data_IF_343876907502
#
_entry.id   IF_343876907502
#
_cell.length_a   1.000
_cell.length_b   1.000
_cell.length_c   1.000
_cell.angle_alpha   90.00
_cell.angle_beta   90.00
_cell.angle_gamma   90.00
#
_symmetry.space_group_name_H-M   'P 1'
#
loop_
_entity.id
_entity.type
_entity.pdbx_description
1 polymer ?
#
# COMPACT_ATOMS: atom_id res chain seq x y z
N UNK A 1 -34.97 53.99 -42.15
CA UNK A 1 -36.23 52.78 -42.02
C UNK A 1 -36.17 51.87 -41.42
N UNK A 2 -37.17 52.00 -40.46
CA UNK A 2 -37.58 51.08 -39.19
C UNK A 2 -36.88 49.82 -38.82
N UNK A 3 -36.71 49.26 -37.60
CA UNK A 3 -36.04 48.99 -37.06
C UNK A 3 -37.13 47.52 -36.34
N UNK A 4 -36.59 45.80 -36.59
CA UNK A 4 -37.47 45.30 -35.94
C UNK A 4 -37.13 44.55 -35.09
N UNK A 5 -37.66 44.73 -33.39
CA UNK A 5 -37.27 44.14 -32.33
C UNK A 5 -38.30 43.47 -32.21
N UNK A 6 -38.79 42.02 -32.27
CA UNK A 6 -39.54 41.03 -31.18
C UNK A 6 -39.31 40.15 -30.43
N UNK A 7 -39.41 39.97 -29.04
CA UNK A 7 -39.28 38.63 -28.36
C UNK A 7 -39.87 37.23 -28.71
N UNK A 8 -39.58 36.05 -28.29
CA UNK A 8 -40.13 35.15 -28.00
C UNK A 8 -39.87 34.46 -27.18
N UNK A 9 -40.33 34.30 -25.87
CA UNK A 9 -40.36 33.69 -24.68
C UNK A 9 -40.82 32.83 -24.57
N UNK A 10 -40.61 31.27 -24.82
CA UNK A 10 -41.56 30.42 -24.20
C UNK A 10 -40.91 29.09 -22.91
N UNK A 11 -41.85 29.72 -21.49
CA UNK A 11 -41.83 28.49 -20.93
C UNK A 11 -42.72 27.46 -20.97
N UNK A 12 -41.74 27.03 -20.47
CA UNK A 12 -42.19 25.10 -20.21
C UNK A 12 -41.69 24.08 -19.16
N UNK A 13 -42.98 24.17 -18.28
CA UNK A 13 -42.28 23.44 -17.01
C UNK A 13 -42.55 22.04 -17.52
N UNK A 14 -41.17 21.47 -17.20
CA UNK A 14 -41.19 20.04 -17.51
C UNK A 14 -40.73 19.90 -15.72
N UNK A 15 -42.14 19.05 -14.86
CA UNK A 15 -41.96 18.52 -13.84
C UNK A 15 -41.69 16.88 -13.70
N UNK A 16 -40.24 16.66 -13.74
CA UNK A 16 -39.69 15.71 -13.82
C UNK A 16 -39.93 15.13 -12.15
N UNK A 17 -40.38 14.27 -11.96
CA UNK A 17 -40.60 13.07 -10.53
C UNK A 17 -39.00 12.31 -10.31
N UNK A 18 -38.58 13.22 -9.33
CA UNK A 18 -37.18 12.38 -8.99
C UNK A 18 -37.60 11.11 -7.61
N UNK A 19 -37.77 10.00 -7.91
CA UNK A 19 -37.82 9.18 -7.16
C UNK A 19 -37.32 9.49 -5.64
N UNK A 20 -37.54 9.11 -4.56
CA UNK A 20 -36.94 9.28 -3.22
C UNK A 20 -35.92 8.66 -3.24
N UNK A 21 -34.86 8.46 -3.34
CA UNK A 21 -34.00 7.36 -2.84
C UNK A 21 -33.52 7.35 -1.31
N UNK A 22 -34.58 5.90 -0.66
CA UNK A 22 -34.46 6.00 0.81
C UNK A 22 -32.51 6.20 1.07
N UNK A 23 -32.28 6.83 2.14
CA UNK A 23 -30.70 7.39 2.61
C UNK A 23 -30.72 5.75 3.44
N UNK A 24 -30.90 4.48 3.38
CA UNK A 24 -30.14 4.07 4.59
C UNK A 24 -29.08 4.03 5.25
N UNK A 25 -29.52 4.37 6.16
CA UNK A 25 -28.27 4.90 7.64
C UNK A 25 -28.45 3.28 8.21
N UNK A 26 -27.49 2.94 7.72
CA UNK A 26 -27.00 1.11 8.12
C UNK A 26 -26.31 1.99 9.64
N UNK A 27 -27.16 2.15 10.61
CA UNK A 27 -26.59 1.91 11.84
C UNK A 27 -25.53 0.74 12.77
N UNK A 28 -24.07 0.83 12.33
CA UNK A 28 -23.60 -0.22 12.72
C UNK A 28 -23.76 -1.09 14.00
N UNK A 29 -24.84 -2.20 14.38
CA UNK A 29 -25.65 -2.45 15.47
C UNK A 29 -24.00 -3.35 15.65
N UNK A 30 -23.56 -3.69 16.41
CA UNK A 30 -23.07 -4.68 16.96
C UNK A 30 -23.56 -5.78 17.85
N UNK A 31 -23.67 -6.71 16.97
CA UNK A 31 -24.26 -7.86 17.31
C UNK A 31 -22.66 -9.28 16.88
N UNK A 32 -22.38 -9.76 18.33
CA UNK A 32 -21.44 -10.68 18.84
C UNK A 32 -22.97 -11.95 18.24
N UNK A 33 -21.46 -13.14 17.70
CA UNK A 33 -21.99 -14.90 17.32
C UNK A 33 -23.04 -15.03 16.08
N UNK A 34 -22.00 -15.22 15.58
CA UNK A 34 -22.46 -16.49 14.07
C UNK A 34 -21.62 -17.32 13.93
N UNK A 35 -21.61 -18.68 14.19
CA UNK A 35 -20.34 -19.87 14.26
C UNK A 35 -19.95 -19.82 12.38
N UNK A 36 -18.46 -19.78 12.41
CA UNK A 36 -18.01 -19.78 10.70
C UNK A 36 -18.00 -21.34 10.90
N UNK A 37 -18.81 -21.62 10.04
CA UNK A 37 -18.73 -23.62 9.39
C UNK A 37 -17.95 -23.74 8.86
N UNK A 38 -16.20 -24.63 8.83
CA UNK A 38 -15.50 -24.73 8.00
C UNK A 38 -15.55 -25.46 7.07
N UNK A 39 -16.37 -25.25 6.02
CA UNK A 39 -16.21 -25.86 4.67
C UNK A 39 -14.72 -26.99 4.85
N UNK A 40 -14.67 -27.96 4.29
CA UNK A 40 -14.03 -29.08 3.71
C UNK A 40 -13.24 -28.34 2.72
N UNK A 41 -11.73 -28.38 2.96
CA UNK A 41 -10.46 -28.25 1.89
C UNK A 41 -10.88 -29.61 1.00
N UNK A 42 -10.90 -29.74 -0.68
CA UNK A 42 -10.46 -31.32 -1.23
C UNK A 42 -9.28 -32.48 -1.19
N UNK A 43 -8.92 -32.97 -1.02
CA UNK A 43 -7.90 -33.62 -0.99
C UNK A 43 -6.90 -33.36 -2.20
N UNK A 44 -5.49 -32.73 -1.35
CA UNK A 44 -4.65 -32.77 -2.55
C UNK A 44 -4.45 -34.39 -3.26
N UNK A 45 -4.00 -34.28 -4.59
CA UNK A 45 -3.55 -35.10 -5.37
C UNK A 45 -1.81 -35.72 -5.01
N UNK A 46 -1.68 -37.01 -4.71
CA UNK A 46 -0.49 -36.94 -4.65
C UNK A 46 0.25 -37.79 -5.96
N UNK A 47 0.99 -36.85 -6.39
CA UNK A 47 2.44 -37.33 -7.24
C UNK A 47 3.59 -37.14 -7.07
N UNK A 48 3.96 -38.60 -6.69
CA UNK A 48 5.52 -39.16 -6.91
C UNK A 48 6.06 -38.21 -7.18
N UNK A 49 7.63 -38.60 -6.35
CA UNK A 49 9.23 -39.45 -6.47
C UNK A 49 9.68 -38.11 -6.91
N UNK A 50 10.29 -37.52 -6.21
CA UNK A 50 11.94 -37.15 -6.55
C UNK A 50 13.29 -36.53 -4.77
N UNK A 51 13.34 -38.31 -4.78
CA UNK A 51 15.04 -37.84 -4.02
C UNK A 51 14.56 -37.22 -2.50
N UNK A 52 14.40 -38.24 -1.74
CA UNK A 52 15.36 -37.87 -0.43
C UNK A 52 16.23 -37.19 0.01
N UNK A 53 17.06 -36.18 0.02
CA UNK A 53 18.26 -36.28 0.83
C UNK A 53 18.00 -36.79 1.87
N UNK A 54 19.04 -37.30 2.71
CA UNK A 54 19.35 -37.67 4.23
C UNK A 54 18.97 -36.60 5.14
N UNK A 55 18.15 -36.64 6.15
CA UNK A 55 18.02 -35.51 7.29
C UNK A 55 19.28 -35.28 7.62
N UNK A 56 20.30 -34.03 7.63
CA UNK A 56 20.88 -33.36 8.20
C UNK A 56 20.55 -33.80 9.54
N UNK A 57 21.89 -34.30 10.76
CA UNK A 57 21.48 -34.55 12.43
C UNK A 57 21.69 -33.16 12.78
N UNK A 58 20.68 -32.77 13.16
CA UNK A 58 20.57 -31.40 13.99
C UNK A 58 21.75 -31.66 15.31
N UNK A 59 23.01 -30.89 15.41
CA UNK A 59 23.63 -31.33 17.07
C UNK A 59 22.65 -30.77 18.25
N UNK A 60 22.61 -32.23 18.77
CA UNK A 60 21.93 -32.08 20.30
C UNK A 60 21.95 -30.07 20.93
N UNK A 61 20.93 -29.80 21.39
CA UNK A 61 20.91 -28.84 21.75
C UNK A 61 21.45 -28.79 23.28
N UNK A 62 22.71 -28.05 23.06
CA UNK A 62 23.72 -28.60 24.55
C UNK A 62 22.94 -27.37 25.50
N UNK A 63 22.74 -27.52 26.47
CA UNK A 63 22.40 -27.41 27.83
C UNK A 63 22.82 -26.05 27.89
N UNK A 64 22.03 -24.85 27.88
CA UNK A 64 22.30 -23.83 27.96
C UNK A 64 22.52 -23.85 30.00
N UNK A 65 23.38 -24.00 29.83
CA UNK A 65 23.87 -23.95 31.66
C UNK A 65 24.05 -22.41 31.93
N UNK A 66 23.00 -21.81 32.21
CA UNK A 66 22.53 -20.40 32.97
C UNK A 66 23.62 -19.97 33.91
N UNK A 67 24.78 -19.43 33.58
CA UNK A 67 25.64 -18.76 34.23
C UNK A 67 25.07 -17.87 35.26
N UNK A 68 25.16 -18.03 36.19
CA UNK A 68 24.96 -17.83 37.54
C UNK A 68 25.26 -16.05 37.47
N UNK A 69 24.66 -14.86 37.25
CA UNK A 69 24.99 -13.66 37.37
C UNK A 69 26.29 -12.94 37.53
N UNK A 70 27.41 -12.75 36.40
CA UNK A 70 28.14 -11.84 37.08
C UNK A 70 27.30 -10.34 36.99
N UNK A 71 27.48 -9.63 37.86
CA UNK A 71 26.96 -8.58 38.05
C UNK A 71 27.20 -7.32 37.42
N UNK A 72 26.55 -6.77 35.99
CA UNK A 72 26.81 -6.04 35.24
C UNK A 72 27.37 -4.66 36.12
N UNK A 73 28.56 -4.30 35.52
CA UNK A 73 29.18 -2.83 35.93
C UNK A 73 28.35 -1.86 36.33
N UNK A 74 27.61 -2.06 36.32
CA UNK A 74 26.52 -0.61 36.72
C UNK A 74 25.38 -1.07 37.84
N UNK A 75 25.71 -2.46 38.85
CA UNK A 75 25.36 -2.82 39.99
C UNK A 75 23.13 -3.24 39.49
N UNK A 76 23.35 -2.62 38.42
CA UNK A 76 22.18 -3.28 38.14
C UNK A 76 21.74 -4.92 37.76
N UNK A 77 20.57 -5.72 38.49
CA UNK A 77 20.28 -7.09 38.31
C UNK A 77 20.11 -7.46 37.04
N UNK A 78 20.45 -8.27 36.30
CA UNK A 78 19.72 -8.89 34.79
C UNK A 78 18.16 -8.91 34.46
N UNK A 79 17.65 -8.36 33.96
CA UNK A 79 16.33 -8.35 33.86
C UNK A 79 16.23 -9.93 33.46
N UNK A 80 14.56 -10.25 34.18
CA UNK A 80 14.34 -11.62 33.91
C UNK A 80 13.63 -11.63 32.22
N UNK A 81 13.57 -12.79 31.81
CA UNK A 81 13.19 -13.23 30.79
C UNK A 81 11.66 -12.43 30.32
N UNK A 82 11.03 -12.40 30.99
CA UNK A 82 9.49 -12.03 31.68
C UNK A 82 9.79 -9.91 31.23
N UNK A 83 10.09 -9.53 31.74
CA UNK A 83 10.82 -8.49 31.96
C UNK A 83 11.68 -8.18 30.43
N UNK A 84 12.90 -9.03 30.16
CA UNK A 84 12.93 -8.24 29.05
C UNK A 84 12.03 -8.49 28.05
N UNK A 85 10.77 -9.71 27.57
CA UNK A 85 9.83 -9.63 26.91
C UNK A 85 8.95 -8.10 26.79
N UNK A 86 8.71 -8.00 28.20
CA UNK A 86 7.85 -6.69 28.17
C UNK A 86 8.39 -5.55 27.78
N UNK A 87 9.60 -5.77 27.72
CA UNK A 87 10.53 -4.14 27.22
C UNK A 87 10.66 -4.17 26.04
N UNK A 88 10.55 -5.75 25.28
CA UNK A 88 10.53 -5.63 23.98
C UNK A 88 9.33 -5.50 23.30
N UNK A 89 7.97 -5.67 24.00
CA UNK A 89 6.79 -5.47 23.42
C UNK A 89 6.94 -4.07 23.25
N UNK A 90 6.95 -3.39 24.70
CA UNK A 90 7.12 -1.87 25.04
C UNK A 90 7.97 -1.32 23.86
N UNK A 91 9.12 -1.60 23.21
CA UNK A 91 9.84 -0.82 22.21
C UNK A 91 9.37 -1.30 20.65
N UNK A 92 8.93 -2.39 20.53
CA UNK A 92 7.94 -2.60 19.15
C UNK A 92 6.85 -2.04 19.02
N UNK A 93 5.68 -1.48 20.13
CA UNK A 93 4.96 -1.13 20.06
C UNK A 93 5.56 0.78 19.79
N UNK A 94 6.26 1.06 20.59
CA UNK A 94 6.86 2.82 20.18
C UNK A 94 7.28 2.62 18.56
N UNK A 95 8.20 1.56 18.43
CA UNK A 95 8.32 1.53 16.69
C UNK A 95 7.41 1.73 15.71
N UNK A 96 6.09 0.98 15.91
CA UNK A 96 4.67 1.06 15.02
C UNK A 96 4.14 2.07 15.30
N UNK A 97 4.16 2.85 16.44
CA UNK A 97 3.60 3.97 16.53
C UNK A 97 4.24 5.18 15.73
N UNK A 98 5.73 4.90 15.73
CA UNK A 98 5.94 6.46 15.00
C UNK A 98 5.74 5.96 13.34
N UNK A 99 6.08 4.33 13.14
CA UNK A 99 5.92 3.99 11.54
C UNK A 99 4.61 4.60 11.08
N UNK A 100 3.39 4.54 11.66
CA UNK A 100 1.83 4.83 11.54
C UNK A 100 2.18 6.15 11.44
N UNK A 101 2.80 7.19 12.49
CA UNK A 101 3.07 8.54 12.39
C UNK A 101 4.11 9.31 11.19
N UNK A 102 4.71 8.32 10.35
CA UNK A 102 5.70 8.68 9.28
C UNK A 102 4.90 10.08 8.46
N UNK A 103 3.60 9.32 7.92
CA UNK A 103 3.03 10.85 7.33
C UNK A 103 3.17 12.33 8.30
N UNK A 104 2.90 11.96 9.92
CA UNK A 104 2.48 13.34 10.56
C UNK A 104 1.17 14.15 9.96
N UNK A 105 1.67 15.40 9.78
CA UNK A 105 0.57 15.99 9.10
C UNK A 105 0.83 16.82 8.18
N UNK A 106 1.98 15.61 6.96
CA UNK A 106 1.97 15.61 5.28
C UNK A 106 0.67 15.29 4.86
N UNK A 107 1.16 15.83 3.59
CA UNK A 107 -0.19 15.04 2.74
C UNK A 107 0.31 15.01 1.29
N UNK A 108 -0.55 13.79 0.54
CA UNK A 108 -0.15 13.45 -0.84
C UNK A 108 -0.76 14.20 -1.83
N UNK A 109 -0.11 14.33 -2.72
CA UNK A 109 -0.87 14.87 -3.66
C UNK A 109 -0.71 14.18 -4.75
N UNK A 110 -1.73 13.43 -5.93
CA UNK A 110 -2.05 12.88 -7.08
C UNK A 110 -1.20 13.74 -8.18
N UNK A 111 -0.29 13.26 -8.55
CA UNK A 111 0.22 14.05 -10.12
C UNK A 111 -0.70 13.49 -11.72
N UNK A 112 -0.64 11.74 -11.41
CA UNK A 112 -1.09 11.42 -12.72
C UNK A 112 -0.81 9.81 -11.98
N UNK A 113 -1.75 9.06 -12.89
CA UNK A 113 -1.72 7.16 -12.65
C UNK A 113 -2.17 6.62 -14.40
N UNK A 114 -1.41 5.59 -14.99
CA UNK A 114 -1.67 5.09 -15.98
C UNK A 114 -1.68 3.55 -15.75
N UNK A 115 -2.36 2.96 -16.86
CA UNK A 115 -1.83 1.80 -17.09
C UNK A 115 0.14 1.81 -17.61
N UNK A 116 0.84 0.78 -17.22
CA UNK A 116 2.19 1.09 -16.73
C UNK A 116 2.75 -0.02 -17.71
N UNK A 117 3.68 0.54 -19.11
CA UNK A 117 4.43 -0.67 -20.03
C UNK A 117 5.88 -0.17 -19.45
N UNK A 118 6.33 0.05 -18.66
CA UNK A 118 7.84 0.79 -18.68
C UNK A 118 8.76 -0.37 -17.86
N UNK A 119 9.59 0.13 -17.76
CA UNK A 119 10.79 -1.06 -17.07
C UNK A 119 10.32 -1.39 -15.97
N UNK A 120 10.02 -2.48 -14.98
CA UNK A 120 10.34 -2.59 -13.48
C UNK A 120 10.76 -3.86 -13.09
N UNK A 121 11.02 -4.68 -11.82
CA UNK A 121 11.17 -5.72 -11.11
C UNK A 121 10.31 -5.92 -10.40
N UNK A 122 8.82 -5.65 -10.93
CA UNK A 122 7.90 -6.27 -10.36
C UNK A 122 7.16 -6.67 -11.65
N UNK A 123 7.13 -7.94 -12.32
CA UNK A 123 6.55 -8.94 -14.03
C UNK A 123 5.77 -9.21 -12.62
N UNK A 124 3.37 -9.14 -13.50
CA UNK A 124 2.69 -9.70 -12.98
C UNK A 124 3.06 -11.62 -13.94
N UNK A 125 2.99 -12.52 -12.40
CA UNK A 125 2.91 -13.93 -13.11
C UNK A 125 1.73 -13.64 -14.14
N UNK A 126 2.04 -14.44 -15.75
CA UNK A 126 0.58 -14.19 -16.41
C UNK A 126 -0.27 -15.53 -16.35
N UNK A 127 0.42 -16.23 -15.41
CA UNK A 127 -0.64 -17.89 -15.29
C UNK A 127 -1.31 -17.29 -13.44
N UNK A 128 -0.96 -16.28 -13.31
CA UNK A 128 -2.04 -16.16 -11.88
C UNK A 128 -3.22 -16.33 -12.23
N UNK A 129 -3.88 -16.80 -11.67
CA UNK A 129 -5.53 -17.20 -11.63
C UNK A 129 -6.22 -15.37 -11.31
N UNK A 130 -5.85 -14.42 -10.91
CA UNK A 130 -6.46 -13.48 -11.02
C UNK A 130 -5.56 -12.72 -12.11
N UNK A 131 -6.07 -12.04 -13.03
CA UNK A 131 -5.13 -11.15 -14.30
C UNK A 131 -4.37 -10.05 -13.89
N UNK A 132 -3.13 -9.51 -13.73
CA UNK A 132 -2.47 -8.52 -13.43
C UNK A 132 -2.12 -7.67 -14.60
N UNK A 133 -2.36 -6.37 -14.46
CA UNK A 133 -1.21 -5.54 -15.35
C UNK A 133 -0.71 -4.74 -14.34
N UNK A 134 0.08 -3.69 -14.75
CA UNK A 134 1.19 -3.15 -14.12
C UNK A 134 0.68 -1.87 -14.55
N UNK A 135 0.38 -1.20 -13.39
CA UNK A 135 0.17 0.28 -13.41
C UNK A 135 0.81 1.09 -12.69
N UNK A 136 1.50 2.44 -12.55
CA UNK A 136 2.14 3.39 -12.20
C UNK A 136 1.19 5.07 -11.54
N UNK A 137 1.84 4.99 -10.52
CA UNK A 137 0.45 6.04 -10.00
C UNK A 137 2.41 7.58 -9.51
N UNK A 138 2.02 8.55 -9.86
CA UNK A 138 3.13 9.25 -9.76
C UNK A 138 2.10 10.28 -8.69
N UNK A 139 3.48 10.71 -7.43
CA UNK A 139 2.68 11.50 -6.28
C UNK A 139 3.84 12.41 -5.79
N UNK A 140 3.10 13.47 -5.35
CA UNK A 140 4.12 14.18 -4.43
C UNK A 140 3.58 13.88 -2.86
N UNK A 141 4.58 13.86 -1.77
CA UNK A 141 4.04 13.77 -0.57
C UNK A 141 5.01 15.26 0.29
N UNK A 142 4.02 16.03 0.90
CA UNK A 142 4.82 16.80 1.45
C UNK A 142 4.99 16.91 2.83
N UNK A 143 5.31 18.05 3.55
CA UNK A 143 5.04 18.24 4.91
C UNK A 143 5.46 16.37 5.89
N UNK A 144 5.55 15.36 5.08
CA UNK A 144 6.27 14.25 5.74
C UNK A 144 7.16 14.59 7.26
N UNK A 145 7.16 13.13 7.65
CA UNK A 145 8.48 13.02 9.18
C UNK A 145 9.71 12.64 8.66
N UNK A 146 10.40 12.47 9.33
CA UNK A 146 11.98 11.64 8.82
C UNK A 146 11.79 10.40 9.14
N UNK A 147 9.95 9.55 9.69
CA UNK A 147 10.03 8.47 9.58
C UNK A 147 8.97 7.77 8.79
N UNK A 148 8.56 8.48 7.81
CA UNK A 148 8.06 8.34 6.07
C UNK A 148 8.87 7.52 5.07
N UNK A 149 8.15 6.55 5.61
CA UNK A 149 8.66 5.00 4.96
C UNK A 149 7.97 4.78 3.26
N UNK A 150 8.15 5.73 2.20
CA UNK A 150 7.51 5.36 1.01
C UNK A 150 6.72 4.08 0.86
N UNK A 151 7.49 2.76 0.99
CA UNK A 151 7.35 1.77 0.29
C UNK A 151 6.03 1.16 1.42
N UNK A 152 5.85 1.83 2.55
CA UNK A 152 4.54 1.51 3.32
C UNK A 152 3.48 2.32 2.26
N UNK A 153 3.52 2.62 0.97
CA UNK A 153 2.19 3.02 0.43
C UNK A 153 1.55 1.45 -0.11
N UNK A 154 0.41 1.59 0.37
CA UNK A 154 -0.51 0.58 0.03
C UNK A 154 -1.79 1.26 -1.31
N UNK A 155 -1.71 0.28 -2.34
CA UNK A 155 -2.44 0.44 -3.33
C UNK A 155 -4.03 -0.34 -2.98
N UNK A 156 -4.79 0.26 -2.96
CA UNK A 156 -6.35 -0.71 -2.74
C UNK A 156 -7.63 -0.24 -4.08
N UNK A 157 -8.36 -1.08 -4.39
CA UNK A 157 -9.38 -0.79 -5.53
C UNK A 157 -9.90 0.12 -4.44
N UNK A 158 -10.76 0.56 -5.80
CA UNK A 158 -11.62 1.90 -5.12
C UNK A 158 -12.78 1.48 -5.15
N UNK A 159 -13.08 0.18 -5.55
CA UNK A 159 -14.84 -0.41 -5.71
C UNK A 159 -14.95 -1.18 -4.22
N UNK A 160 -13.93 -2.31 -4.04
CA UNK A 160 -13.88 -3.36 -3.01
C UNK A 160 -13.36 -2.93 -2.09
N UNK A 161 -12.54 -2.32 -1.89
CA UNK A 161 -12.01 -1.70 -0.83
C UNK A 161 -10.78 -2.95 -0.40
N UNK A 162 -10.01 -3.88 -1.69
CA UNK A 162 -9.46 -4.77 -1.37
C UNK A 162 -7.82 -4.45 -1.31
N UNK A 163 -6.85 -4.50 -0.97
CA UNK A 163 -5.63 -4.01 -0.55
C UNK A 163 -4.68 -4.92 -1.48
N UNK A 164 -3.99 -4.72 -2.54
CA UNK A 164 -3.07 -5.51 -3.70
C UNK A 164 -1.98 -5.35 -3.12
N UNK A 165 -0.99 -4.95 -1.43
CA UNK A 165 0.05 -4.74 -1.11
C UNK A 165 0.69 -3.69 -1.20
N UNK A 166 1.50 -3.40 0.17
CA UNK A 166 2.58 -2.49 0.15
C UNK A 166 4.20 -2.83 -1.07
N UNK A 167 4.93 -2.35 -1.34
CA UNK A 167 6.39 -2.28 -1.52
C UNK A 167 5.83 -2.53 -3.10
N UNK A 168 5.42 -1.04 -3.63
CA UNK A 168 5.63 -1.21 -4.78
C UNK A 168 7.22 -0.91 -5.42
N UNK A 169 7.31 -0.57 -7.08
CA UNK A 169 8.69 -0.40 -7.53
C UNK A 169 8.12 0.89 -7.00
N UNK A 170 9.28 1.53 -6.13
CA UNK A 170 9.61 2.97 -6.44
C UNK A 170 10.55 3.21 -6.56
N UNK A 171 10.50 4.68 -7.25
CA UNK A 171 11.65 5.69 -7.84
C UNK A 171 11.39 6.79 -7.64
N UNK A 172 12.20 7.42 -6.77
CA UNK A 172 12.72 9.30 -6.46
C UNK A 172 12.53 9.74 -7.72
N UNK A 173 11.69 10.94 -8.24
CA UNK A 173 11.83 11.93 -9.53
C UNK A 173 11.66 13.11 -9.69
N UNK A 174 12.05 13.53 -9.78
CA UNK A 174 12.55 15.12 -10.03
C UNK A 174 10.99 15.46 -11.62
N UNK A 175 10.72 15.00 -12.27
CA UNK A 175 9.78 15.20 -13.03
C UNK A 175 9.38 14.03 -13.65
N UNK A 176 7.87 13.76 -14.70
CA UNK A 176 7.90 12.87 -15.70
C UNK A 176 8.78 12.20 -16.31
N UNK A 177 9.53 11.08 -16.28
CA UNK A 177 10.42 10.64 -16.73
C UNK A 177 11.81 10.99 -16.12
N UNK A 178 11.95 11.48 -15.73
CA UNK A 178 13.20 12.32 -14.84
C UNK A 178 13.54 11.68 -13.42
N UNK A 179 14.23 10.33 -13.64
CA UNK A 179 14.51 9.68 -12.07
C UNK A 179 15.87 10.23 -11.12
N UNK A 180 15.80 10.14 -10.12
CA UNK A 180 16.83 10.80 -9.04
C UNK A 180 17.95 9.77 -9.67
N UNK A 181 19.32 10.46 -10.20
CA UNK A 181 20.30 9.79 -10.00
C UNK A 181 20.91 8.80 -9.02
N UNK A 182 20.65 10.21 -7.82
CA UNK A 182 22.09 9.74 -6.57
C UNK A 182 20.89 10.06 -5.17
N UNK A 183 20.82 8.97 -4.68
CA UNK A 183 20.57 9.20 -3.06
C UNK A 183 20.20 10.60 -2.42
N UNK A 184 21.21 11.05 -2.70
CA UNK A 184 22.04 12.48 -1.90
C UNK A 184 21.01 13.65 -2.81
N UNK A 185 19.98 13.54 -3.47
CA UNK A 185 19.32 14.49 -4.46
C UNK A 185 17.88 14.41 -3.82
N UNK A 186 17.57 13.02 -2.65
CA UNK A 186 16.03 13.01 -2.38
C UNK A 186 15.91 13.97 -1.51
N UNK A 187 14.69 14.96 -1.55
CA UNK A 187 14.64 15.56 -0.36
C UNK A 187 14.70 15.08 0.79
N UNK A 188 14.89 15.99 1.98
CA UNK A 188 14.91 15.48 3.06
C UNK A 188 13.22 16.07 3.49
N UNK A 189 12.81 14.77 4.61
CA UNK A 189 12.04 15.96 5.41
C UNK A 189 11.78 16.97 6.33
N UNK A 190 11.26 17.78 5.53
CA UNK A 190 9.56 17.79 5.96
C UNK A 190 9.51 18.35 4.19
N UNK A 191 10.46 18.61 3.16
CA UNK A 191 10.42 18.77 1.74
C UNK A 191 9.56 17.84 0.99
N UNK A 192 8.88 18.73 0.23
CA UNK A 192 8.15 17.47 -1.02
C UNK A 192 9.39 16.80 -1.51
N UNK A 193 8.54 15.57 -1.85
CA UNK A 193 9.19 14.34 -2.71
C UNK A 193 8.16 13.73 -3.74
N UNK A 194 8.54 13.84 -4.84
CA UNK A 194 8.23 13.58 -5.62
C UNK A 194 8.92 11.92 -5.85
N UNK A 195 7.60 10.75 -6.41
CA UNK A 195 8.09 9.39 -6.66
C UNK A 195 7.09 9.18 -7.90
N UNK A 196 7.23 7.96 -8.23
CA UNK A 196 6.78 7.15 -9.21
C UNK A 196 6.14 5.64 -8.40
N UNK A 197 5.40 5.35 -8.23
CA UNK A 197 5.01 3.58 -7.52
C UNK A 197 4.28 3.34 -8.77
N UNK A 198 5.50 1.96 -8.72
CA UNK A 198 4.58 0.94 -9.51
C UNK A 198 4.06 0.03 -9.27
N UNK A 199 3.01 -0.69 -8.90
CA UNK A 199 2.17 -1.91 -8.92
C UNK A 199 1.98 -3.16 -9.88
N UNK A 200 1.55 -4.10 -9.14
CA UNK A 200 0.55 -5.03 -10.07
C UNK A 200 -1.16 -5.26 -9.38
N UNK A 201 -1.59 -4.72 -10.65
CA UNK A 201 -3.03 -4.40 -10.23
C UNK A 201 -4.20 -5.40 -11.20
N UNK A 202 -4.94 -5.52 -10.40
CA UNK A 202 -6.21 -6.37 -11.08
C UNK A 202 -6.96 -5.38 -12.53
N UNK A 203 -6.76 -6.73 -13.28
CA UNK A 203 -7.23 -5.74 -15.24
C UNK A 203 -8.50 -5.80 -14.90
N UNK A 204 -9.56 -6.41 -13.85
CA UNK A 204 -11.08 -5.95 -13.38
C UNK A 204 -10.86 -4.97 -13.11
N UNK A 205 -10.26 -4.28 -12.41
CA UNK A 205 -10.50 -2.82 -11.40
C UNK A 205 -9.89 -1.72 -11.72
N UNK A 206 -11.05 -0.32 -12.11
CA UNK A 206 -10.66 0.87 -13.13
C UNK A 206 -10.12 1.58 -12.28
N UNK A 207 -10.55 1.46 -11.09
CA UNK A 207 -10.61 2.36 -9.71
C UNK A 207 -9.57 2.21 -8.40
N UNK A 208 -8.82 3.41 -8.45
CA UNK A 208 -7.62 2.66 -6.62
C UNK A 208 -7.88 3.72 -6.03
N UNK A 209 -7.24 3.63 -4.55
CA UNK A 209 -7.35 5.05 -3.98
C UNK A 209 -5.86 4.53 -2.82
N UNK A 210 -5.15 5.23 -2.29
CA UNK A 210 -3.88 4.97 -1.93
C UNK A 210 -4.02 5.07 -0.45
N UNK A 211 -3.53 3.82 0.24
CA UNK A 211 -3.27 4.08 1.70
C UNK A 211 -1.99 4.68 2.44
N UNK A 212 -1.70 4.97 3.69
CA UNK A 212 -0.14 4.76 4.71
C UNK A 212 -0.75 4.30 5.99
N UNK A 213 -0.60 3.14 6.13
CA UNK A 213 -0.49 2.24 7.37
C UNK A 213 -2.29 2.51 8.23
N UNK A 214 -3.16 2.31 7.15
CA UNK A 214 -4.66 2.55 7.07
C UNK A 214 -5.67 3.63 6.86
N UNK A 215 -4.28 4.84 7.09
CA UNK A 215 -4.71 6.43 6.50
C UNK A 215 -4.97 6.59 5.07
N UNK A 216 -6.03 6.68 4.86
CA UNK A 216 -6.40 6.95 3.66
C UNK A 216 -5.84 8.59 3.28
N UNK A 217 -4.77 8.54 1.57
CA UNK A 217 -3.96 9.54 1.28
C UNK A 217 -4.96 10.49 0.33
N UNK A 218 -6.07 9.77 -0.52
CA UNK A 218 -6.51 10.61 -1.42
C UNK A 218 -8.40 10.54 -0.87
N UNK A 219 -8.60 11.83 -1.34
CA UNK A 219 -10.36 12.35 -1.23
C UNK A 219 -11.10 11.11 -1.39
N UNK A 220 -11.25 10.58 -2.68
CA UNK A 220 -11.89 10.00 -3.86
C UNK A 220 -10.82 9.00 -4.11
N UNK A 221 -11.69 8.01 -4.88
CA UNK A 221 -10.51 6.99 -5.77
C UNK A 221 -10.51 7.25 -7.31
N UNK A 222 -9.36 7.13 -7.97
CA UNK A 222 -9.29 7.75 -8.54
C UNK A 222 -8.70 6.69 -10.44
N UNK A 223 -9.42 6.88 -11.42
CA UNK A 223 -9.39 6.27 -12.17
C UNK A 223 -7.73 6.08 -12.88
N UNK A 224 -7.10 4.85 -13.45
CA UNK A 224 -6.06 5.30 -14.37
C UNK A 224 -6.29 5.38 -16.09
N UNK A 225 -5.18 6.56 -16.37
CA UNK A 225 -4.99 6.17 -17.73
C UNK A 225 -4.74 5.48 -18.72
N UNK A 226 -5.19 5.32 -19.59
CA UNK A 226 -5.20 3.96 -20.79
C UNK A 226 -3.47 3.79 -20.64
N UNK A 227 -2.43 5.38 -21.14
CA UNK A 227 -0.79 5.23 -21.11
C UNK A 227 -0.15 6.15 -20.18
N UNK A 228 0.97 6.25 -20.43
CA UNK A 228 1.51 7.46 -19.78
C UNK A 228 3.14 7.20 -20.09
N UNK A 229 4.02 7.61 -19.15
CA UNK A 229 5.46 7.20 -19.18
C UNK A 229 6.19 6.54 -18.53
N UNK A 230 7.24 5.80 -18.82
CA UNK A 230 7.85 4.87 -18.46
C UNK A 230 9.34 4.96 -17.67
N UNK A 231 9.64 4.11 -17.37
CA UNK A 231 11.00 4.27 -17.00
C UNK A 231 12.12 2.86 -17.89
N UNK A 232 12.90 3.29 -18.35
CA UNK A 232 13.88 2.79 -19.48
C UNK A 232 14.28 1.53 -18.41
N UNK A 233 15.10 0.69 -19.29
CA UNK A 233 15.60 -0.58 -18.89
C UNK A 233 16.69 -0.17 -18.06
N UNK A 234 17.71 -0.79 -16.74
CA UNK A 234 18.79 -0.27 -16.29
C UNK A 234 19.51 -0.13 -17.32
N UNK A 235 20.57 0.42 -17.55
CA UNK A 235 22.46 0.36 -18.19
C UNK A 235 22.71 -0.92 -17.65
N UNK A 236 23.39 -1.73 -18.18
CA UNK A 236 23.99 -2.36 -17.17
C UNK A 236 24.96 -2.15 -16.27
N UNK A 237 25.36 -2.26 -14.78
CA UNK A 237 26.56 -1.97 -14.71
C UNK A 237 27.52 -2.44 -14.81
N UNK A 238 28.73 -1.44 -15.59
CA UNK A 238 29.72 -2.06 -16.06
C UNK A 238 30.43 -2.17 -15.01
#
# INVERSE_FOLDING_TARGET
MKTFRSPFSFHRHLAGLLPAFGMLIVSCEKNADENIEILHSPPVAENADTGTPAPATLPASGEITTSAGVPNADGKRPLTADEQAKVLDQMMNRLADRQSKGLGGGHVKLNAAWQYDGYSYLSPNPSAEIPARMVAVDITVEGHTPYFDPDDIEIVDGITGISYGSDPHLTFIKAPGEPIASPKEIPQAPHSTRMLLIYAFPKGSAKFNLFYWGQKLLGEPHEFADSGWGLPFPEKAK
#
